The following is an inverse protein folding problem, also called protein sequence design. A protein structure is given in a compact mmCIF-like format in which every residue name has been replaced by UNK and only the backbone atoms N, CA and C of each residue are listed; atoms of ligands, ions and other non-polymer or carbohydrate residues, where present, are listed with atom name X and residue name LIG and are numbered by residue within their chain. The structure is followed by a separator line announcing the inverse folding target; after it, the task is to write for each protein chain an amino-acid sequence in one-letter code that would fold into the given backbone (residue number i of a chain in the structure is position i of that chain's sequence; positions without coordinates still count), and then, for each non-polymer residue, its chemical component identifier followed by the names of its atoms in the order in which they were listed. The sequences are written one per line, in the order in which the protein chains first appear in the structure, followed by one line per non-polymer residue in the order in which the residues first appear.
data_IF_047105823721
#
_entry.id   IF_047105823721
#
_cell.length_a   1.000
_cell.length_b   1.000
_cell.length_c   1.000
_cell.angle_alpha   90.00
_cell.angle_beta   90.00
_cell.angle_gamma   90.00
#
_symmetry.space_group_name_H-M   'P 1'
#
loop_
_entity.id
_entity.type
_entity.pdbx_description
1 polymer ?
#
# COMPACT_ATOMS: atom_id res chain seq x y z
N UNK A 1 0.03 21.89 0.29
CA UNK A 1 -0.39 23.65 0.99
C UNK A 1 -0.46 23.34 2.43
N UNK A 2 -1.37 22.41 2.84
CA UNK A 2 -1.56 22.20 4.41
C UNK A 2 -0.32 21.92 5.14
N UNK A 3 0.64 21.40 5.01
CA UNK A 3 1.62 20.72 5.41
C UNK A 3 2.54 21.88 5.53
N UNK A 4 3.07 22.74 4.52
CA UNK A 4 3.99 23.64 4.20
C UNK A 4 3.10 25.18 5.71
N UNK A 5 1.89 25.14 5.99
CA UNK A 5 1.19 26.10 6.41
C UNK A 5 1.56 25.40 7.80
N UNK A 6 1.21 24.44 8.31
CA UNK A 6 1.39 23.56 10.17
C UNK A 6 3.04 23.99 10.18
N UNK A 7 4.24 23.57 9.13
CA UNK A 7 5.29 23.87 9.21
C UNK A 7 5.80 25.95 9.74
N UNK A 8 5.02 26.31 8.67
CA UNK A 8 5.18 27.82 8.85
C UNK A 8 4.37 28.47 9.97
N UNK A 9 3.65 28.15 10.70
CA UNK A 9 2.82 28.04 12.05
C UNK A 9 3.71 27.78 13.08
N UNK A 10 4.45 26.63 13.17
CA UNK A 10 5.44 26.31 14.09
C UNK A 10 6.45 26.97 13.93
N UNK A 11 6.98 27.62 12.97
CA UNK A 11 8.20 28.26 12.83
C UNK A 11 8.14 29.49 13.46
N UNK A 12 6.45 29.94 12.88
CA UNK A 12 6.54 31.80 13.37
C UNK A 12 6.18 32.03 15.15
N UNK A 13 5.70 30.85 15.27
CA UNK A 13 5.44 30.94 16.45
C UNK A 13 6.55 30.22 17.90
N UNK A 14 7.90 30.02 17.16
CA UNK A 14 8.83 29.50 17.61
C UNK A 14 8.52 28.02 18.34
N UNK A 15 8.14 27.20 17.55
CA UNK A 15 7.59 25.81 17.97
C UNK A 15 8.20 24.92 16.98
N UNK A 16 9.60 25.25 16.27
CA UNK A 16 9.45 24.24 15.13
C UNK A 16 11.08 24.00 16.32
N UNK A 17 11.32 22.44 16.31
CA UNK A 17 12.47 22.05 16.87
C UNK A 17 12.32 21.97 18.46
N UNK A 18 11.14 21.76 18.89
CA UNK A 18 11.44 22.30 20.22
C UNK A 18 10.14 21.20 20.95
N UNK A 19 10.15 20.75 22.29
CA UNK A 19 9.25 19.42 22.93
C UNK A 19 8.31 20.42 23.02
N UNK A 20 7.32 19.75 22.42
CA UNK A 20 5.79 20.09 22.41
C UNK A 20 5.27 20.91 20.86
N UNK A 21 6.38 20.99 20.03
CA UNK A 21 6.09 21.74 19.10
C UNK A 21 6.54 20.36 17.90
N UNK A 22 6.63 20.81 16.55
CA UNK A 22 7.46 19.89 15.36
C UNK A 22 8.57 19.82 15.32
N UNK A 23 9.10 18.57 15.80
CA UNK A 23 10.56 18.50 16.21
C UNK A 23 11.32 17.04 14.55
N UNK A 24 12.24 17.63 14.31
CA UNK A 24 12.75 17.06 13.03
C UNK A 24 13.47 15.93 13.69
N UNK A 25 13.13 14.57 13.25
CA UNK A 25 13.12 13.78 13.26
C UNK A 25 15.11 12.48 12.82
N UNK A 26 15.87 12.37 13.77
CA UNK A 26 17.17 12.67 13.32
C UNK A 26 17.68 11.25 13.09
N UNK A 27 16.87 10.29 12.20
CA UNK A 27 17.49 8.71 12.29
C UNK A 27 19.04 8.77 10.50
N UNK A 28 19.65 8.78 11.43
CA UNK A 28 21.21 8.62 10.25
C UNK A 28 21.15 7.18 10.28
N UNK A 29 20.92 7.03 9.29
CA UNK A 29 21.91 5.72 8.41
C UNK A 29 22.58 6.00 7.75
N UNK A 30 23.53 5.09 7.84
CA UNK A 30 24.87 4.77 7.25
C UNK A 30 24.40 5.08 5.70
N UNK A 31 25.33 5.68 4.88
CA UNK A 31 25.15 6.06 3.20
C UNK A 31 23.72 7.04 3.40
N UNK A 32 22.93 7.34 4.01
CA UNK A 32 21.75 8.65 4.37
C UNK A 32 22.42 9.69 3.41
N UNK A 33 23.36 10.74 3.60
CA UNK A 33 23.40 11.62 2.44
C UNK A 33 23.79 11.18 1.42
N UNK A 34 23.93 10.14 1.08
CA UNK A 34 23.99 9.79 -0.92
C UNK A 34 22.65 9.29 -0.85
N UNK A 35 22.02 8.32 -0.35
CA UNK A 35 20.46 8.24 -0.79
C UNK A 35 19.97 9.31 -1.00
N UNK A 36 20.28 10.20 0.12
CA UNK A 36 19.03 11.25 -0.27
C UNK A 36 19.38 12.34 -1.26
N UNK A 37 20.52 12.13 -1.61
CA UNK A 37 20.89 12.65 -3.22
C UNK A 37 20.39 12.16 -4.47
N UNK A 38 20.89 10.89 -4.12
CA UNK A 38 20.37 10.25 -5.41
C UNK A 38 18.69 9.97 -5.53
N UNK A 39 17.94 9.76 -4.11
CA UNK A 39 16.93 10.08 -4.28
C UNK A 39 15.98 11.45 -4.22
N UNK A 40 16.66 12.51 -4.04
CA UNK A 40 16.54 13.67 -4.52
C UNK A 40 16.40 13.89 -5.44
N UNK A 41 17.23 13.25 -6.58
CA UNK A 41 17.61 13.50 -7.95
C UNK A 41 16.04 12.66 -8.52
N UNK A 42 15.73 11.59 -7.99
CA UNK A 42 14.68 10.56 -8.82
C UNK A 42 13.30 11.39 -8.37
N UNK A 43 12.79 11.88 -7.15
CA UNK A 43 12.09 12.50 -7.24
C UNK A 43 11.63 14.20 -7.51
N UNK A 44 12.63 14.88 -8.26
CA UNK A 44 12.74 16.01 -8.72
C UNK A 44 12.45 15.56 -10.50
N UNK A 45 13.01 14.81 -10.99
CA UNK A 45 12.67 13.95 -12.11
C UNK A 45 11.14 13.41 -12.00
N UNK A 46 10.42 12.81 -11.30
CA UNK A 46 9.02 12.40 -11.13
C UNK A 46 8.28 13.85 -10.83
N UNK A 47 8.70 14.57 -10.33
CA UNK A 47 7.97 15.73 -9.72
C UNK A 47 7.92 16.43 -11.53
N UNK A 48 9.07 16.65 -11.93
CA UNK A 48 8.86 17.53 -13.24
C UNK A 48 8.27 16.86 -14.69
N UNK A 49 8.39 15.28 -14.72
CA UNK A 49 7.92 15.01 -15.82
C UNK A 49 6.24 14.08 -15.54
N UNK A 50 6.53 13.18 -14.01
CA UNK A 50 5.10 12.80 -14.17
C UNK A 50 3.91 13.34 -14.17
N UNK A 51 2.76 13.50 -14.90
CA UNK A 51 1.64 13.92 -14.59
C UNK A 51 0.23 12.70 -14.39
N UNK A 52 -0.72 12.94 -13.78
CA UNK A 52 -1.76 12.64 -13.66
C UNK A 52 -3.07 12.58 -14.92
N UNK A 53 -3.12 11.90 -15.37
CA UNK A 53 -4.29 11.40 -16.65
C UNK A 53 -5.26 12.52 -16.29
N UNK A 54 -6.16 12.46 -14.91
CA UNK A 54 -7.04 13.66 -14.90
C UNK A 54 -6.53 14.59 -14.05
N UNK A 55 -6.70 15.99 -14.60
CA UNK A 55 -6.72 16.98 -14.30
C UNK A 55 -5.01 17.74 -14.22
N UNK A 56 -3.60 16.58 -14.89
CA UNK A 56 -2.58 17.15 -14.88
C UNK A 56 -2.42 17.46 -13.99
N UNK A 57 -2.26 16.72 -12.88
CA UNK A 57 -1.79 16.95 -11.46
C UNK A 57 0.09 16.29 -11.29
N UNK A 58 0.68 17.01 -10.82
CA UNK A 58 2.50 16.35 -10.85
C UNK A 58 2.41 15.38 -9.54
N UNK A 59 3.14 14.34 -10.15
CA UNK A 59 3.54 13.36 -9.39
C UNK A 59 3.97 13.90 -7.96
N UNK A 60 4.11 13.73 -6.84
CA UNK A 60 5.10 13.75 -5.91
C UNK A 60 5.54 12.65 -5.09
N UNK A 61 6.43 12.40 -5.34
CA UNK A 61 7.45 11.02 -4.60
C UNK A 61 7.15 10.11 -5.40
N UNK A 62 6.45 9.88 -6.61
CA UNK A 62 6.04 8.77 -7.79
C UNK A 62 4.76 8.77 -7.47
N UNK A 63 4.44 9.50 -6.46
CA UNK A 63 2.73 8.94 -6.15
C UNK A 63 1.96 10.37 -7.00
N UNK A 64 0.53 9.70 -7.07
CA UNK A 64 -0.44 10.70 -7.94
C UNK A 64 -1.40 11.30 -6.67
N UNK A 65 -2.39 12.18 -6.83
CA UNK A 65 -3.35 12.47 -5.72
C UNK A 65 -4.14 11.41 -5.33
N UNK A 66 -4.53 10.76 -3.95
CA UNK A 66 -5.48 9.67 -4.22
C UNK A 66 -6.89 10.29 -4.34
N UNK A 67 -7.00 11.51 -4.11
CA UNK A 67 -8.31 12.08 -4.69
C UNK A 67 -8.88 12.06 -6.03
N UNK A 68 -8.36 11.22 -7.14
CA UNK A 68 -8.27 11.27 -8.34
C UNK A 68 -8.56 9.59 -8.73
N UNK A 69 -8.19 8.97 -7.87
CA UNK A 69 -8.34 7.24 -7.79
C UNK A 69 -9.95 7.05 -8.64
N UNK A 70 -11.19 7.66 -8.12
CA UNK A 70 -12.14 7.52 -8.49
C UNK A 70 -12.51 7.63 -9.91
N UNK A 71 -12.00 8.85 -9.97
CA UNK A 71 -12.11 9.30 -11.59
C UNK A 71 -11.47 8.57 -12.86
N UNK A 72 -9.92 8.61 -12.24
CA UNK A 72 -8.96 7.89 -12.98
C UNK A 72 -9.65 6.51 -13.23
N UNK A 73 -9.97 5.29 -12.51
CA UNK A 73 -11.27 4.58 -13.08
C UNK A 73 -12.45 4.66 -13.16
N UNK A 74 -13.04 5.61 -13.38
CA UNK A 74 -14.82 5.73 -13.40
C UNK A 74 -14.21 6.58 -15.06
N UNK A 75 -13.10 7.33 -15.65
CA UNK A 75 -13.26 7.83 -17.09
C UNK A 75 -12.58 7.21 -17.68
N UNK A 76 -13.69 6.61 -18.88
CA UNK A 76 -13.06 6.10 -20.30
C UNK A 76 -11.00 6.83 -21.09
N UNK A 77 -10.95 6.22 -21.30
CA UNK A 77 -9.58 6.66 -22.28
C UNK A 77 -8.72 5.98 -22.09
N UNK A 78 -6.80 6.49 -22.71
CA UNK A 78 -6.14 5.81 -22.78
C UNK A 78 -5.54 5.81 -21.45
N UNK A 79 -5.21 4.98 -20.76
CA UNK A 79 -4.59 5.12 -19.33
C UNK A 79 -5.38 4.86 -18.98
N UNK A 80 -6.71 4.63 -18.53
CA UNK A 80 -7.30 4.51 -17.76
C UNK A 80 -7.13 2.99 -16.53
N UNK A 81 -7.18 3.57 -15.69
CA UNK A 81 -6.92 2.12 -14.11
C UNK A 81 -8.17 1.59 -14.45
N UNK A 82 -7.53 0.04 -14.56
CA UNK A 82 -8.35 -0.90 -14.70
C UNK A 82 -8.04 -1.99 -14.02
N UNK A 83 -7.03 -1.89 -13.33
CA UNK A 83 -6.41 -3.09 -12.15
C UNK A 83 -6.50 -2.22 -11.11
N UNK A 84 -6.79 -2.83 -9.73
CA UNK A 84 -5.40 -1.85 -8.88
C UNK A 84 -5.99 -3.04 -7.37
N UNK A 85 -4.45 -2.75 -7.50
CA UNK A 85 -3.69 -3.49 -6.22
C UNK A 85 -3.81 -2.77 -4.62
N UNK A 86 -4.06 -3.41 -3.95
CA UNK A 86 -4.30 -3.13 -2.11
C UNK A 86 -3.58 -3.41 -1.31
N UNK A 87 -2.68 -2.56 -0.96
CA UNK A 87 -1.69 -3.57 0.43
C UNK A 87 -1.76 -2.87 1.47
N UNK A 88 -2.59 -3.40 2.43
CA UNK A 88 -2.71 -2.74 3.34
C UNK A 88 -3.45 -1.87 3.99
N UNK A 89 -4.33 -1.24 3.23
CA UNK A 89 -5.10 -0.17 3.22
C UNK A 89 -6.45 0.06 2.75
N UNK A 90 -6.84 0.69 3.83
CA UNK A 90 -9.02 1.04 3.44
C UNK A 90 -8.98 2.48 3.10
N UNK A 91 -9.18 2.41 1.72
CA UNK A 91 -8.65 3.70 0.57
C UNK A 91 -10.20 4.46 0.62
N UNK A 92 -10.95 3.97 1.09
CA UNK A 92 -12.62 4.09 0.83
C UNK A 92 -12.59 4.83 1.69
N UNK A 93 -12.18 4.21 3.54
CA UNK A 93 -11.83 5.31 4.76
C UNK A 93 -11.00 6.51 4.63
N UNK A 94 -10.25 6.33 3.96
CA UNK A 94 -8.82 6.73 3.93
C UNK A 94 -8.38 8.32 2.94
N UNK A 95 -9.15 8.20 1.61
CA UNK A 95 -9.18 8.94 0.80
C UNK A 95 -10.05 10.09 1.03
N UNK A 96 -9.68 11.03 0.47
CA UNK A 96 -10.98 11.99 0.05
C UNK A 96 -11.96 11.91 -1.44
N UNK A 97 -13.55 11.86 -0.75
CA UNK A 97 -14.19 10.85 -1.71
C UNK A 97 -15.04 9.42 -1.89
N UNK A 98 -14.68 9.15 -0.63
CA UNK A 98 -14.97 7.64 0.06
C UNK A 98 -15.88 6.94 -0.74
N UNK A 99 -17.06 7.80 -0.80
CA UNK A 99 -18.35 6.86 -1.67
C UNK A 99 -18.19 7.12 -2.97
N UNK A 100 -17.46 8.00 -3.62
CA UNK A 100 -16.92 7.41 -5.23
C UNK A 100 -16.17 6.84 -5.63
N UNK A 101 -15.20 6.89 -4.44
CA UNK A 101 -14.42 5.61 -4.56
C UNK A 101 -15.21 4.20 -4.94
N UNK A 102 -15.81 3.89 -3.99
CA UNK A 102 -16.50 2.67 -3.38
C UNK A 102 -17.58 2.81 -5.06
N UNK A 103 -17.95 3.68 -5.15
CA UNK A 103 -18.49 3.39 -6.68
C UNK A 103 -17.47 2.90 -7.80
N UNK A 104 -16.86 3.88 -7.42
CA UNK A 104 -16.02 3.57 -9.04
C UNK A 104 -15.08 1.90 -8.43
N UNK A 105 -14.49 0.97 -7.89
CA UNK A 105 -14.55 -0.05 -7.52
C UNK A 105 -14.45 -0.98 -7.93
N UNK A 106 -16.39 -1.06 -8.26
CA UNK A 106 -17.57 -2.08 -9.19
C UNK A 106 -16.59 -1.74 -10.57
N UNK A 107 -16.46 -1.20 -10.92
CA UNK A 107 -15.61 -1.00 -12.57
C UNK A 107 -14.52 -1.34 -13.12
N UNK A 108 -13.72 -1.78 -12.20
CA UNK A 108 -12.81 -2.08 -12.16
C UNK A 108 -12.62 -3.76 -13.14
N UNK A 109 -11.43 -3.79 -13.95
CA UNK A 109 -11.39 -5.13 -14.57
C UNK A 109 -11.05 -6.29 -13.64
N UNK A 110 -10.12 -5.93 -12.62
CA UNK A 110 -9.83 -6.61 -11.57
C UNK A 110 -9.10 -5.87 -10.61
N UNK A 111 -9.48 -6.35 -8.88
CA UNK A 111 -8.84 -5.64 -8.05
C UNK A 111 -8.79 -6.64 -7.31
N UNK A 112 -7.19 -6.85 -6.25
CA UNK A 112 -6.77 -7.57 -5.29
C UNK A 112 -6.28 -6.65 -4.36
N UNK A 113 -6.66 -7.52 -2.96
CA UNK A 113 -5.82 -6.81 -1.90
C UNK A 113 -5.34 -7.69 -1.30
N UNK A 114 -4.19 -7.49 -0.31
CA UNK A 114 -3.38 -7.90 0.32
C UNK A 114 -3.91 -7.33 1.93
N UNK A 115 -4.46 -7.83 2.86
CA UNK A 115 -5.15 -7.29 4.02
C UNK A 115 -5.47 -8.93 4.58
N UNK A 116 -5.57 -8.22 6.44
CA UNK A 116 -5.77 -9.34 7.28
C UNK A 116 -7.33 -9.16 7.53
N UNK A 117 -7.97 -7.84 7.24
CA UNK A 117 -9.62 -7.97 7.54
C UNK A 117 -10.65 -8.08 6.08
N UNK A 118 -11.60 -7.69 6.02
CA UNK A 118 -12.52 -7.62 5.16
C UNK A 118 -13.02 -6.19 5.11
N UNK A 119 -12.31 -5.43 4.75
CA UNK A 119 -12.97 -3.72 5.18
C UNK A 119 -13.34 -3.23 4.02
N UNK A 120 -13.59 -2.33 4.11
CA UNK A 120 -15.04 -1.07 3.17
C UNK A 120 -14.28 -1.44 1.92
N UNK A 121 -13.02 -1.11 1.59
CA UNK A 121 -12.13 -1.15 0.43
C UNK A 121 -12.35 -2.96 -0.21
N UNK A 122 -11.93 -3.61 0.42
CA UNK A 122 -11.42 -4.63 0.12
C UNK A 122 -12.50 -5.51 0.19
N UNK A 123 -13.82 -5.19 0.53
CA UNK A 123 -15.09 -5.93 0.22
C UNK A 123 -15.39 -5.78 -1.19
N UNK A 124 -15.46 -4.69 -1.84
CA UNK A 124 -15.13 -4.32 -3.64
C UNK A 124 -14.55 -5.37 -4.41
N UNK A 125 -13.07 -6.02 -3.53
CA UNK A 125 -12.41 -6.45 -4.49
C UNK A 125 -12.63 -7.90 -4.93
N UNK A 126 -11.92 -8.20 -6.10
CA UNK A 126 -12.12 -9.81 -6.61
C UNK A 126 -11.41 -11.04 -5.93
N UNK A 127 -10.38 -10.43 -5.38
CA UNK A 127 -9.31 -11.02 -4.68
C UNK A 127 -8.90 -10.32 -3.32
N UNK A 128 -8.92 -11.32 -2.39
CA UNK A 128 -8.29 -10.92 -1.03
C UNK A 128 -7.74 -11.97 -0.70
N UNK A 129 -6.15 -11.36 -0.73
CA UNK A 129 -5.20 -12.26 -0.09
C UNK A 129 -4.51 -12.03 1.48
N UNK A 130 -5.12 -13.35 2.29
CA UNK A 130 -4.15 -12.90 3.80
C UNK A 130 -3.37 -12.96 3.81
N UNK A 131 -2.57 -11.42 4.64
CA UNK A 131 -1.49 -11.62 5.22
C UNK A 131 -0.95 -11.67 6.44
N UNK A 132 0.13 -11.78 6.86
CA UNK A 132 0.35 -12.22 8.04
C UNK A 132 0.39 -10.83 9.48
N UNK A 133 -0.02 -10.84 10.20
CA UNK A 133 -0.28 -9.50 11.31
C UNK A 133 1.09 -8.93 11.93
N UNK A 134 1.40 -8.17 12.41
CA UNK A 134 2.83 -7.90 13.06
C UNK A 134 3.09 -8.34 14.30
N UNK A 135 2.50 -9.37 14.51
CA UNK A 135 2.55 -10.62 15.79
C UNK A 135 3.71 -11.65 15.19
N UNK A 136 3.05 -12.33 13.78
CA UNK A 136 2.94 -13.46 13.31
C UNK A 136 4.58 -13.21 12.25
N UNK A 137 4.61 -12.40 12.31
CA UNK A 137 6.15 -12.04 11.28
C UNK A 137 7.09 -11.54 12.17
N UNK A 138 8.88 -11.58 11.91
CA UNK A 138 9.88 -10.79 12.32
C UNK A 138 9.22 -8.87 11.45
N UNK A 139 9.86 -8.21 12.57
CA UNK A 139 9.07 -7.23 11.79
C UNK A 139 10.14 -6.03 12.07
N UNK A 140 10.60 -4.98 11.63
CA UNK A 140 11.73 -4.07 11.28
C UNK A 140 11.01 -2.91 10.92
N UNK A 141 10.18 -1.91 11.44
CA UNK A 141 9.97 -0.66 11.16
C UNK A 141 10.53 0.24 10.50
N UNK A 142 11.13 0.32 9.60
CA UNK A 142 12.39 1.46 9.25
C UNK A 142 11.87 2.60 8.85
N UNK A 143 10.51 2.58 8.38
CA UNK A 143 9.96 3.70 7.98
C UNK A 143 9.34 4.73 9.28
N UNK A 144 8.82 3.87 10.48
CA UNK A 144 8.43 4.55 11.19
C UNK A 144 10.09 5.02 12.08
N UNK A 145 10.55 4.42 11.85
CA UNK A 145 12.13 4.75 12.74
C UNK A 145 12.28 6.14 12.21
N UNK A 146 12.08 6.91 11.23
CA UNK A 146 12.62 7.86 10.55
C UNK A 146 12.08 9.03 11.48
N UNK A 147 10.51 8.67 11.80
CA UNK A 147 9.71 9.24 12.48
C UNK A 147 9.94 9.87 14.35
N UNK A 148 10.85 9.26 14.83
CA UNK A 148 11.62 8.94 16.26
C UNK A 148 12.20 10.61 17.01
N UNK A 149 11.41 11.05 17.71
CA UNK A 149 12.46 12.04 17.93
C UNK A 149 13.74 12.12 18.67
N UNK A 150 13.75 10.47 19.36
CA UNK A 150 15.15 10.17 19.43
C UNK A 150 14.84 8.76 19.30
N UNK A 151 16.46 9.04 18.74
CA UNK A 151 17.28 7.89 17.72
C UNK A 151 17.05 6.64 18.18
N UNK A 152 16.22 5.45 18.03
CA UNK A 152 16.60 4.09 18.36
C UNK A 152 16.10 3.30 17.41
N UNK A 153 16.65 1.88 17.25
CA UNK A 153 16.84 0.59 16.48
C UNK A 153 16.01 -0.11 17.35
N UNK A 154 14.84 -0.65 16.33
CA UNK A 154 14.30 -1.60 17.17
C UNK A 154 13.66 -2.90 16.13
N UNK A 155 14.11 -3.84 16.50
CA UNK A 155 13.52 -5.19 15.48
C UNK A 155 12.63 -6.35 16.43
N UNK A 156 11.78 -7.16 16.00
CA UNK A 156 10.69 -8.11 16.91
C UNK A 156 11.05 -9.19 16.20
N UNK A 157 10.73 -10.57 16.71
CA UNK A 157 10.85 -11.47 16.36
C UNK A 157 9.38 -11.66 16.07
N UNK A 158 8.84 -12.81 15.08
CA UNK A 158 7.38 -13.04 15.35
C UNK A 158 7.01 -13.89 16.87
N UNK A 159 6.28 -13.46 17.29
CA UNK A 159 5.64 -13.74 18.98
C UNK A 159 4.84 -15.59 18.44
N UNK A 160 3.85 -14.88 17.77
CA UNK A 160 2.75 -16.33 17.06
C UNK A 160 2.93 -16.83 15.79
N UNK A 161 2.71 -18.43 15.63
CA UNK A 161 2.58 -18.69 14.56
C UNK A 161 1.43 -18.42 13.44
N UNK A 162 1.83 -18.02 12.06
CA UNK A 162 0.70 -17.29 11.14
C UNK A 162 -0.60 -17.94 11.22
N UNK A 163 -1.64 -17.94 11.16
CA UNK A 163 -3.28 -18.05 11.41
C UNK A 163 -3.44 -18.48 9.68
N UNK A 164 -4.01 -19.76 9.41
CA UNK A 164 -4.39 -20.23 8.52
C UNK A 164 -3.73 -20.00 7.67
N UNK A 165 -4.15 -19.38 6.43
CA UNK A 165 -3.18 -19.49 5.10
C UNK A 165 -2.32 -18.23 4.90
N UNK A 166 -2.24 -17.09 6.30
CA UNK A 166 -1.77 -15.85 6.12
C UNK A 166 -0.28 -16.31 5.59
N UNK A 167 0.55 -15.30 4.70
CA UNK A 167 1.62 -14.98 4.19
C UNK A 167 2.11 -13.86 4.45
N UNK A 168 3.16 -13.50 4.53
CA UNK A 168 4.28 -12.40 5.05
C UNK A 168 4.32 -11.67 3.56
N UNK A 169 3.68 -10.18 3.55
CA UNK A 169 3.56 -9.15 2.38
C UNK A 169 4.45 -9.26 1.40
N UNK A 170 5.48 -9.07 2.11
CA UNK A 170 6.70 -8.57 0.86
C UNK A 170 8.41 -9.68 1.30
N UNK A 171 7.85 -10.41 1.90
CA UNK A 171 9.07 -11.23 1.95
C UNK A 171 9.32 -12.61 1.39
N UNK A 172 8.04 -12.83 1.13
CA UNK A 172 8.31 -14.82 0.39
C UNK A 172 7.80 -14.55 -1.25
N UNK A 173 8.68 -13.89 -1.59
CA UNK A 173 9.25 -14.35 -2.98
C UNK A 173 10.32 -15.70 -3.18
N UNK A 174 10.53 -16.53 -2.20
CA UNK A 174 10.55 -17.78 -2.33
C UNK A 174 9.76 -18.10 -2.78
N UNK A 175 10.36 -19.29 -4.22
CA UNK A 175 9.11 -19.89 -4.68
C UNK A 175 8.53 -21.15 -3.52
N UNK A 176 7.38 -21.12 -3.14
CA UNK A 176 6.86 -21.95 -2.74
C UNK A 176 7.85 -23.14 -3.39
N UNK A 177 8.26 -23.80 -1.68
CA UNK A 177 9.08 -25.36 -2.06
C UNK A 177 7.76 -25.93 -2.28
N UNK A 178 7.91 -26.94 -3.43
CA UNK A 178 6.70 -27.72 -4.22
C UNK A 178 6.62 -28.62 -2.63
N UNK A 179 6.98 -29.08 -1.39
CA UNK A 179 6.96 -29.86 -0.63
C UNK A 179 5.20 -29.68 -0.17
N UNK A 180 5.07 -28.33 0.02
CA UNK A 180 3.92 -27.88 1.22
C UNK A 180 2.71 -27.75 0.56
N UNK A 181 2.65 -28.77 -0.63
CA UNK A 181 0.88 -28.57 -1.19
C UNK A 181 -0.12 -27.69 -0.95
N UNK A 182 0.45 -26.53 -0.70
CA UNK A 182 0.18 -24.82 0.15
C UNK A 182 -1.14 -24.04 -1.21
N UNK A 183 -2.48 -24.34 -1.32
CA UNK A 183 -2.76 -24.00 -1.86
C UNK A 183 -3.54 -22.87 -1.29
N UNK A 184 -2.88 -21.89 -2.38
CA UNK A 184 -3.91 -20.52 -2.20
C UNK A 184 -5.63 -20.35 -2.12
N UNK A 185 -5.90 -20.19 -1.14
CA UNK A 185 -7.77 -19.66 -0.73
C UNK A 185 -7.42 -18.59 -1.02
N UNK A 186 -8.36 -18.38 -2.25
CA UNK A 186 -8.49 -17.05 -2.95
C UNK A 186 -10.10 -16.75 -1.93
N UNK A 187 -10.54 -15.83 -1.24
CA UNK A 187 -11.66 -15.68 -1.22
C UNK A 187 -12.53 -14.70 -2.11
N UNK A 188 -13.35 -15.33 -3.19
CA UNK A 188 -13.84 -14.58 -4.06
C UNK A 188 -15.46 -14.19 -3.86
N UNK A 189 -15.49 -13.08 -3.59
CA UNK A 189 -16.97 -12.69 -3.14
C UNK A 189 -18.05 -12.17 -4.42
N UNK A 190 -18.58 -12.98 -4.84
CA UNK A 190 -19.38 -12.74 -5.52
C UNK A 190 -20.50 -11.46 -5.00
N UNK A 191 -19.74 -10.30 -5.67
CA UNK A 191 -20.70 -9.05 -6.06
C UNK A 191 -22.04 -9.20 -7.80
N UNK A 192 -22.95 -9.59 -7.49
CA UNK A 192 -23.98 -9.72 -7.69
C UNK A 192 -24.03 -9.48 -9.52
N UNK A 193 -23.09 -9.56 -10.05
CA UNK A 193 -22.76 -9.23 -11.20
C UNK A 193 -22.81 -10.92 -12.04
N UNK A 194 -23.78 -10.98 -13.36
CA UNK A 194 -23.98 -12.59 -14.10
C UNK A 194 -22.14 -12.20 -14.76
N UNK A 195 -21.24 -13.10 -14.21
CA UNK A 195 -20.27 -13.39 -14.42
C UNK A 195 -20.28 -15.03 -14.24
N UNK A 196 -20.51 -15.54 -14.85
CA UNK A 196 -20.92 -17.29 -14.57
C UNK A 196 -19.88 -17.97 -13.47
N UNK A 197 -21.22 -18.57 -12.11
CA UNK A 197 -20.80 -19.08 -10.64
C UNK A 197 -19.92 -20.13 -10.71
N UNK A 198 -18.78 -19.87 -11.14
CA UNK A 198 -17.84 -21.44 -10.70
C UNK A 198 -16.60 -20.62 -9.30
N UNK A 199 -16.53 -21.49 -8.45
CA UNK A 199 -15.43 -21.22 -7.79
C UNK A 199 -14.07 -21.03 -8.61
N UNK A 200 -13.21 -19.74 -9.04
CA UNK A 200 -12.12 -20.49 -9.48
C UNK A 200 -10.87 -21.19 -8.37
N UNK A 201 -11.08 -22.92 -8.51
CA UNK A 201 -9.98 -23.21 -8.11
C UNK A 201 -8.87 -22.28 -8.21
N UNK A 202 -7.95 -22.10 -8.09
CA UNK A 202 -6.65 -21.99 -8.36
C UNK A 202 -6.09 -23.64 -8.53
N UNK A 203 -5.36 -23.50 -9.44
CA UNK A 203 -5.17 -24.69 -10.57
C UNK A 203 -3.80 -25.65 -8.95
N UNK A 204 -4.41 -26.14 -8.85
CA UNK A 204 -2.76 -27.23 -8.47
C UNK A 204 -1.93 -27.04 -8.81
N UNK A 205 -0.52 -26.63 -8.62
CA UNK A 205 0.74 -26.32 -9.52
C UNK A 205 0.67 -27.97 -9.79
N UNK A 206 1.23 -27.94 -11.42
CA UNK A 206 1.28 -29.41 -12.07
C UNK A 206 2.45 -30.30 -10.98
N UNK A 207 2.07 -31.37 -10.65
CA UNK A 207 2.70 -32.49 -10.29
C UNK A 207 4.19 -32.12 -11.04
N UNK A 208 5.47 -32.21 -10.06
CA UNK A 208 7.04 -32.87 -11.13
C UNK A 208 7.09 -33.83 -11.24
N UNK A 209 6.94 -34.55 -12.41
CA UNK A 209 7.06 -35.69 -12.84
C UNK A 209 8.77 -35.52 -12.36
N UNK A 210 8.52 -37.13 -11.85
CA UNK A 210 9.88 -38.02 -11.15
C UNK A 210 11.19 -38.24 -12.22
#
# INVERSE_FOLDING_TARGET
LTTYLIDAVNLVAGNLDRPGGSVFSGLEMPGQKWGTKVMGVALRRTYEKRRSRIGGFRATIGSEPAALIAKEIATPGERQIRALFVSAGNPVLSVPNGNELEQALDGLDLSVALDFYITETTAHCDYVLPVTTMYERDNFPVTFQTFQATQFRQATEAVVAPAGQARTGMGDHRRPDAADGNRYTCVHRHVGRSKTSEPVRCAPAPAADD
#
